data_IF_362364215150
#
_entry.id   IF_362364215150
#
_cell.length_a   1.000
_cell.length_b   1.000
_cell.length_c   1.000
_cell.angle_alpha   90.00
_cell.angle_beta   90.00
_cell.angle_gamma   90.00
#
_symmetry.space_group_name_H-M   'P 1'
#
loop_
_entity.id
_entity.type
_entity.pdbx_description
1 polymer ?
#
# COMPACT_ATOMS: atom_id res chain seq x y z
N UNK A 1 5.35 -15.82 -7.85
CA UNK A 1 6.03 -15.51 -7.69
C UNK A 1 7.19 -14.28 -8.17
N UNK A 2 7.15 -13.09 -7.17
CA UNK A 2 7.81 -12.09 -8.05
C UNK A 2 9.20 -11.97 -7.63
N UNK A 3 10.42 -12.42 -9.11
CA UNK A 3 11.59 -12.39 -8.59
C UNK A 3 12.41 -11.11 -9.03
N UNK A 4 13.55 -10.91 -8.33
CA UNK A 4 14.32 -9.79 -8.45
C UNK A 4 15.57 -9.81 -7.70
N UNK A 5 16.89 -9.26 -8.28
CA UNK A 5 17.88 -9.27 -8.39
C UNK A 5 18.20 -8.41 -7.18
N UNK A 6 19.49 -8.75 -6.75
CA UNK A 6 20.05 -7.78 -5.48
C UNK A 6 21.20 -7.37 -6.10
N UNK A 7 21.20 -5.97 -5.69
CA UNK A 7 21.75 -4.73 -5.89
C UNK A 7 23.58 -4.60 -5.21
N UNK A 8 24.50 -5.51 -5.54
CA UNK A 8 25.72 -4.59 -4.82
C UNK A 8 25.56 -3.41 -4.71
N UNK A 9 26.01 -2.75 -5.75
CA UNK A 9 25.56 -1.45 -6.00
C UNK A 9 24.82 -0.18 -5.53
N UNK A 10 24.62 0.83 -4.94
CA UNK A 10 23.65 1.44 -4.65
C UNK A 10 23.68 3.00 -4.93
N UNK A 11 24.72 2.84 -6.32
CA UNK A 11 25.30 4.20 -6.73
C UNK A 11 24.27 4.73 -7.47
N UNK A 12 24.22 5.94 -7.36
CA UNK A 12 23.25 7.06 -8.23
C UNK A 12 23.35 6.37 -10.06
N UNK A 13 24.17 6.55 -10.35
CA UNK A 13 24.60 5.90 -11.72
C UNK A 13 23.85 4.90 -12.18
N UNK A 14 23.97 3.89 -11.41
CA UNK A 14 23.95 2.37 -11.50
C UNK A 14 21.57 2.42 -11.04
N UNK A 15 21.71 2.97 -10.11
CA UNK A 15 19.93 2.82 -10.09
C UNK A 15 19.70 3.99 -11.47
N UNK A 16 19.64 5.09 -12.15
CA UNK A 16 19.64 5.21 -12.88
C UNK A 16 19.67 4.27 -14.27
N UNK A 17 20.60 3.39 -14.27
CA UNK A 17 20.77 2.89 -15.70
C UNK A 17 19.74 1.79 -15.54
N UNK A 18 19.65 0.90 -13.80
CA UNK A 18 18.43 0.19 -13.92
C UNK A 18 16.87 0.94 -14.27
N UNK A 19 16.92 1.63 -14.08
CA UNK A 19 15.48 2.70 -14.18
C UNK A 19 15.27 2.46 -15.78
N UNK A 20 16.06 2.62 -16.37
CA UNK A 20 16.05 3.18 -17.92
C UNK A 20 15.76 1.49 -18.87
N UNK A 21 16.54 0.37 -18.14
CA UNK A 21 16.61 -0.90 -18.60
C UNK A 21 14.67 -1.29 -18.18
N UNK A 22 14.27 -0.98 -17.78
CA UNK A 22 12.62 -0.69 -17.09
C UNK A 22 12.33 -1.99 -15.50
N UNK A 23 13.41 -1.48 -15.08
CA UNK A 23 13.70 -1.84 -13.32
C UNK A 23 13.16 -0.84 -12.48
N UNK A 24 12.67 -1.65 -11.51
CA UNK A 24 11.76 -0.70 -10.20
C UNK A 24 13.29 -0.66 -9.02
N UNK A 25 13.44 0.19 -8.67
CA UNK A 25 14.46 -0.39 -7.21
C UNK A 25 13.76 -0.23 -6.19
N UNK A 26 14.07 -1.45 -5.48
CA UNK A 26 13.47 -1.55 -3.98
C UNK A 26 14.23 -2.26 -2.53
N UNK A 27 14.06 -1.17 -1.88
CA UNK A 27 14.50 -1.70 -0.50
C UNK A 27 13.48 -3.06 0.29
N UNK A 28 14.71 -3.65 0.51
CA UNK A 28 13.81 -4.78 1.71
C UNK A 28 14.60 -4.65 2.68
N UNK A 29 13.66 -4.48 4.26
CA UNK A 29 14.37 -4.77 5.14
C UNK A 29 13.19 -5.08 6.06
N UNK A 30 13.63 -5.56 7.46
CA UNK A 30 12.74 -6.22 8.46
C UNK A 30 13.57 -6.18 9.83
N UNK A 31 12.48 -6.24 11.34
CA UNK A 31 13.29 -6.38 12.28
C UNK A 31 14.30 -7.25 12.59
N UNK A 32 15.71 -6.78 12.95
CA UNK A 32 16.56 -7.92 13.38
C UNK A 32 17.24 -8.54 11.98
N UNK A 33 16.68 -8.32 10.72
CA UNK A 33 17.24 -8.65 9.52
C UNK A 33 17.97 -7.59 8.73
N UNK A 34 18.85 -8.29 7.90
CA UNK A 34 20.11 -7.30 7.21
C UNK A 34 18.98 -6.25 5.70
N UNK A 35 19.17 -5.18 5.54
CA UNK A 35 18.65 -4.55 4.10
C UNK A 35 19.48 -4.89 3.37
N UNK A 36 18.32 -5.52 2.18
CA UNK A 36 18.49 -5.92 0.72
C UNK A 36 18.43 -5.30 -0.22
N UNK A 37 19.04 -4.74 -0.71
CA UNK A 37 19.16 -3.83 -2.23
C UNK A 37 18.59 -4.48 -3.23
N UNK A 38 17.67 -4.46 -3.54
CA UNK A 38 16.69 -5.13 -5.03
C UNK A 38 16.42 -4.02 -6.33
N UNK A 39 16.34 -5.21 -7.01
CA UNK A 39 15.72 -4.33 -8.08
C UNK A 39 14.67 -5.74 -9.05
N UNK A 40 13.28 -5.39 -9.05
CA UNK A 40 12.46 -5.80 -10.17
C UNK A 40 11.77 -5.40 -11.29
N UNK A 41 11.63 -5.87 -12.41
CA UNK A 41 11.30 -5.73 -13.26
C UNK A 41 9.97 -4.60 -13.04
N UNK A 42 9.48 -3.40 -13.49
CA UNK A 42 8.21 -2.70 -13.29
C UNK A 42 7.17 -3.94 -13.86
N UNK A 43 7.14 -4.28 -14.74
CA UNK A 43 5.82 -4.92 -14.91
C UNK A 43 5.07 -6.35 -14.34
N UNK A 44 6.01 -6.96 -13.71
CA UNK A 44 5.96 -7.87 -12.77
C UNK A 44 5.55 -7.29 -11.67
N UNK A 45 6.62 -6.20 -11.16
CA UNK A 45 6.13 -5.62 -10.01
C UNK A 45 4.99 -5.19 -10.43
N UNK A 46 4.19 -4.58 -10.89
CA UNK A 46 2.75 -3.78 -11.09
C UNK A 46 1.64 -4.79 -11.13
N UNK A 47 2.28 -6.01 -12.35
CA UNK A 47 1.08 -7.25 -12.14
C UNK A 47 0.79 -8.01 -10.44
N UNK A 48 2.15 -8.53 -10.22
CA UNK A 48 1.99 -8.86 -8.83
C UNK A 48 0.94 -8.03 -7.48
N UNK A 49 1.35 -6.79 -7.52
CA UNK A 49 0.91 -6.26 -6.48
C UNK A 49 -0.45 -5.74 -7.09
N UNK A 50 -0.95 -5.60 -8.38
CA UNK A 50 -2.48 -5.27 -8.52
C UNK A 50 -3.43 -6.92 -8.00
N UNK A 51 -2.54 -7.78 -8.64
CA UNK A 51 -2.92 -9.00 -8.32
C UNK A 51 -3.28 -9.82 -7.24
N UNK A 52 -2.71 -9.44 -5.94
CA UNK A 52 -2.67 -9.69 -5.29
C UNK A 52 -3.76 -9.67 -3.99
N UNK A 53 -4.27 -10.91 -3.14
CA UNK A 53 -5.35 -10.19 -2.44
C UNK A 53 -4.98 -10.30 -1.03
N UNK A 54 -3.37 -11.37 -0.65
CA UNK A 54 -3.60 -10.59 0.39
C UNK A 54 -2.29 -9.55 0.56
N UNK A 55 -2.10 -9.02 1.92
CA UNK A 55 -1.66 -7.78 2.27
C UNK A 55 -0.26 -8.40 1.92
N UNK A 56 0.68 -9.23 2.23
CA UNK A 56 1.86 -9.72 2.01
C UNK A 56 1.57 -10.59 1.17
N UNK A 57 2.99 -10.45 0.30
CA UNK A 57 3.31 -11.74 -1.25
C UNK A 57 4.54 -11.54 -1.23
N UNK A 58 4.61 -13.21 -1.94
CA UNK A 58 5.78 -13.91 -1.68
C UNK A 58 6.85 -12.88 -2.81
N UNK A 59 8.41 -12.79 -2.68
CA UNK A 59 9.24 -12.66 -3.41
C UNK A 59 10.51 -13.32 -3.25
N UNK A 60 11.41 -13.37 -3.99
CA UNK A 60 12.29 -14.43 -4.41
C UNK A 60 13.33 -13.32 -5.04
N UNK A 61 14.52 -12.95 -4.36
CA UNK A 61 15.76 -11.89 -4.58
C UNK A 61 17.18 -12.81 -4.25
N UNK A 62 17.53 -12.82 -4.89
CA UNK A 62 18.72 -14.05 -5.47
C UNK A 62 18.17 -15.95 -5.06
N UNK A 63 18.77 -15.72 -3.45
CA UNK A 63 18.25 -17.25 -3.43
C UNK A 63 17.74 -17.47 -2.00
N UNK A 64 17.04 -15.70 -1.64
CA UNK A 64 16.28 -15.79 -0.47
C UNK A 64 14.97 -15.56 -1.26
N UNK A 65 14.21 -16.27 -0.16
CA UNK A 65 13.04 -16.41 -0.80
C UNK A 65 11.95 -15.63 0.74
N UNK A 66 11.11 -14.72 0.58
CA UNK A 66 10.25 -14.14 2.22
C UNK A 66 9.32 -12.90 1.49
N UNK A 67 8.28 -13.35 1.95
CA UNK A 67 6.94 -12.48 2.25
C UNK A 67 7.37 -11.10 2.61
N UNK A 68 6.35 -10.36 1.79
CA UNK A 68 7.04 -8.81 2.04
C UNK A 68 5.71 -7.72 2.20
N UNK A 69 5.55 -7.16 2.78
CA UNK A 69 4.01 -5.57 2.17
C UNK A 69 4.97 -4.87 2.39
N UNK A 70 4.36 -3.77 1.35
CA UNK A 70 4.65 -2.66 0.91
C UNK A 70 4.21 -1.84 1.90
N UNK A 71 5.75 -0.96 1.71
CA UNK A 71 5.33 0.15 3.15
C UNK A 71 5.65 1.01 2.50
N UNK A 72 6.06 1.45 1.48
CA UNK A 72 5.97 2.62 0.73
C UNK A 72 6.27 2.67 -0.59
N UNK A 73 5.75 3.92 -1.34
CA UNK A 73 6.05 3.71 -2.64
C UNK A 73 6.39 5.43 -3.24
N UNK A 74 7.09 5.60 -4.16
CA UNK A 74 7.57 6.99 -4.34
C UNK A 74 7.43 6.88 -6.24
N UNK A 75 6.43 7.92 -6.31
CA UNK A 75 5.78 7.97 -7.60
C UNK A 75 6.72 9.52 -8.37
N UNK A 76 7.07 9.51 -9.81
CA UNK A 76 7.53 10.40 -10.65
C UNK A 76 5.88 11.22 -10.67
N UNK A 77 6.19 12.64 -10.22
CA UNK A 77 5.44 13.84 -10.05
C UNK A 77 4.88 14.03 -11.39
N UNK A 78 5.06 13.58 -12.64
CA UNK A 78 5.05 14.23 -13.51
C UNK A 78 4.18 13.21 -14.99
N UNK A 79 5.08 11.83 -14.33
CA UNK A 79 4.26 10.45 -15.14
C UNK A 79 3.48 9.50 -14.52
N UNK A 80 3.48 9.70 -13.08
CA UNK A 80 2.90 8.54 -12.20
C UNK A 80 3.81 7.20 -11.98
N UNK A 81 4.61 7.37 -12.98
CA UNK A 81 5.91 6.35 -12.75
C UNK A 81 6.80 6.03 -11.27
N UNK A 82 5.99 4.40 -10.86
CA UNK A 82 7.51 4.24 -9.48
C UNK A 82 8.35 4.19 -9.47
N UNK A 83 8.96 5.19 -8.96
CA UNK A 83 10.35 5.63 -8.71
C UNK A 83 11.19 4.27 -7.90
N UNK A 84 10.76 4.17 -6.41
CA UNK A 84 11.30 3.56 -5.68
C UNK A 84 10.18 2.72 -5.04
N UNK A 85 10.08 1.89 -4.04
CA UNK A 85 9.58 1.05 -3.16
C UNK A 85 10.19 0.47 -1.93
N UNK A 86 9.90 0.76 -0.93
CA UNK A 86 9.92 0.12 0.44
C UNK A 86 9.20 -1.36 0.59
N UNK A 87 9.53 -2.25 0.87
CA UNK A 87 9.21 -3.54 1.51
C UNK A 87 9.46 -4.07 2.32
N UNK A 88 8.95 -4.03 3.26
CA UNK A 88 9.32 -4.84 4.71
C UNK A 88 8.74 -6.36 4.90
N UNK A 89 9.93 -6.89 5.24
CA UNK A 89 10.09 -8.48 5.99
C UNK A 89 8.35 -8.59 6.70
N UNK A 90 7.66 -9.81 5.99
CA UNK A 90 6.63 -9.99 6.71
C UNK A 90 6.86 -11.05 7.88
N UNK A 91 7.28 -10.83 8.88
CA UNK A 91 7.74 -11.54 9.82
C UNK A 91 6.27 -11.74 10.93
N UNK A 92 5.92 -13.18 11.16
CA UNK A 92 5.27 -14.00 11.78
C UNK A 92 5.08 -13.26 13.47
N UNK A 93 4.37 -12.68 14.52
CA UNK A 93 4.82 -12.79 15.80
C UNK A 93 5.10 -11.14 15.55
N UNK A 94 5.52 -10.67 14.98
CA UNK A 94 6.14 -9.12 15.32
C UNK A 94 5.59 -8.07 15.24
N UNK A 95 5.04 -7.12 16.16
CA UNK A 95 4.38 -5.72 15.80
C UNK A 95 4.87 -5.00 15.30
N UNK A 96 4.40 -4.48 14.03
CA UNK A 96 5.06 -3.37 13.48
C UNK A 96 3.73 -2.12 12.62
N UNK A 97 3.74 -1.28 11.96
CA UNK A 97 3.09 -0.62 11.20
C UNK A 97 3.03 -1.26 9.56
N UNK A 98 1.49 -1.45 9.40
CA UNK A 98 1.40 -1.71 8.30
C UNK A 98 0.01 -0.71 7.50
N UNK A 99 0.45 -0.07 6.08
CA UNK A 99 -0.56 0.52 5.31
C UNK A 99 -1.64 -0.48 4.84
N UNK A 100 -2.49 -0.53 5.27
CA UNK A 100 -3.68 -1.54 4.90
C UNK A 100 -4.69 -0.58 3.82
N UNK A 101 -4.87 -1.08 2.49
CA UNK A 101 -5.58 -0.25 1.73
C UNK A 101 -7.57 -0.04 2.04
N UNK A 102 -7.79 0.78 1.24
CA UNK A 102 -9.06 0.72 1.21
C UNK A 102 -9.72 1.11 0.48
N UNK A 103 -11.05 -0.45 0.24
CA UNK A 103 -11.77 -0.65 -0.71
C UNK A 103 -13.18 0.04 -0.60
N UNK A 104 -13.92 0.53 -1.39
CA UNK A 104 -15.06 1.12 -1.65
C UNK A 104 -16.23 -0.12 -2.15
N UNK A 105 -17.65 -0.36 -1.12
CA UNK A 105 -18.36 -1.14 -1.86
C UNK A 105 -19.92 -0.05 -2.10
N UNK A 106 -20.45 -0.46 -3.47
CA UNK A 106 -21.54 0.70 -3.81
C UNK A 106 -21.35 1.96 -4.29
N UNK A 107 -22.25 2.46 -4.77
CA UNK A 107 -22.70 3.34 -5.26
C UNK A 107 -23.64 4.87 -4.83
N UNK A 108 -22.42 5.75 -3.93
CA UNK A 108 -23.06 6.84 -3.58
C UNK A 108 -24.59 7.55 -4.41
N UNK A 109 -25.41 7.72 -2.99
CA UNK A 109 -26.51 8.53 -3.77
C UNK A 109 -26.26 10.02 -4.39
N UNK A 110 -25.13 10.72 -3.13
CA UNK A 110 -24.45 11.71 -3.67
C UNK A 110 -24.53 12.01 -5.35
N UNK A 111 -23.52 10.96 -5.87
CA UNK A 111 -23.22 10.80 -7.06
C UNK A 111 -24.54 11.49 -7.93
N UNK A 112 -25.94 11.36 -7.56
CA UNK A 112 -27.25 12.00 -8.58
C UNK A 112 -27.27 12.83 -8.04
N UNK A 113 -26.93 13.83 -6.77
CA UNK A 113 -27.18 15.15 -6.91
C UNK A 113 -25.91 16.32 -6.96
N UNK A 114 -25.23 15.65 -8.29
CA UNK A 114 -24.25 16.17 -8.73
C UNK A 114 -22.79 16.21 -7.47
N UNK A 115 -22.49 15.41 -6.53
CA UNK A 115 -21.51 15.02 -5.68
C UNK A 115 -20.56 14.38 -6.73
N UNK A 116 -19.23 14.32 -6.42
CA UNK A 116 -18.22 13.17 -6.07
C UNK A 116 -17.36 12.46 -5.57
N UNK A 117 -17.44 11.13 -5.91
CA UNK A 117 -17.12 10.29 -4.41
C UNK A 117 -14.98 10.56 -4.61
N UNK A 118 -14.71 11.16 -3.54
CA UNK A 118 -13.54 11.64 -3.25
C UNK A 118 -12.53 10.51 -1.98
N UNK A 119 -11.92 9.70 -1.99
CA UNK A 119 -11.03 8.99 -1.47
C UNK A 119 -9.86 9.79 -0.84
N UNK A 120 -9.67 10.35 0.55
CA UNK A 120 -9.13 10.74 1.28
C UNK A 120 -7.84 10.25 1.54
N UNK A 121 -8.17 9.38 2.01
CA UNK A 121 -6.51 8.15 2.57
C UNK A 121 -7.34 6.67 1.86
N UNK A 122 -6.20 6.29 0.80
CA UNK A 122 -6.75 5.11 -0.02
C UNK A 122 -5.70 4.22 0.82
N UNK A 123 -4.94 4.32 1.82
CA UNK A 123 -4.28 3.43 3.04
C UNK A 123 -4.32 3.70 4.04
N UNK A 124 -4.63 2.99 5.09
CA UNK A 124 -4.56 3.52 6.45
C UNK A 124 -3.41 2.64 7.28
N UNK A 125 -2.85 3.66 8.36
CA UNK A 125 -1.44 3.51 8.89
C UNK A 125 -2.11 2.61 10.28
N UNK A 126 -2.06 1.43 10.24
CA UNK A 126 -2.37 0.15 11.41
C UNK A 126 -0.95 -0.06 12.09
N UNK A 127 -1.19 -0.71 13.25
CA UNK A 127 -0.16 -1.25 14.33
C UNK A 127 -0.90 -2.80 14.65
N UNK A 128 -0.37 -3.54 14.74
CA UNK A 128 -0.22 -4.95 14.66
C UNK A 128 0.33 -6.21 14.01
N UNK A 129 -0.21 -7.50 14.36
CA UNK A 129 1.03 -8.49 13.66
C UNK A 129 0.36 -8.60 12.43
N UNK A 130 1.20 -9.09 11.20
CA UNK A 130 0.54 -9.81 9.89
C UNK A 130 -0.88 -10.17 9.74
N UNK A 131 -0.64 -11.28 10.96
CA UNK A 131 -2.05 -12.52 11.09
C UNK A 131 -3.09 -11.27 11.08
N UNK A 132 -2.98 -10.30 12.21
CA UNK A 132 -4.44 -9.95 12.96
C UNK A 132 -4.95 -8.80 11.87
N UNK A 133 -3.82 -8.41 10.97
CA UNK A 133 -4.61 -6.75 10.02
C UNK A 133 -5.20 -7.42 9.00
N UNK A 134 -6.35 -7.06 8.91
CA UNK A 134 -7.30 -6.92 7.28
C UNK A 134 -6.07 -6.87 6.63
N UNK A 135 -6.27 -7.59 4.88
CA UNK A 135 -6.45 -7.25 3.97
C UNK A 135 -6.21 -5.86 3.23
N UNK A 136 -7.76 -5.68 3.58
CA UNK A 136 -8.49 -4.08 3.02
C UNK A 136 -9.37 -3.58 4.09
N UNK A 137 -9.78 -2.69 4.29
CA UNK A 137 -11.11 -1.76 4.83
C UNK A 137 -11.92 -1.97 3.78
N UNK A 138 -12.75 -2.62 4.06
CA UNK A 138 -14.21 -2.64 2.66
C UNK A 138 -15.33 -1.26 3.44
N UNK A 139 -15.32 -0.40 3.07
CA UNK A 139 -16.18 0.81 2.94
C UNK A 139 -17.23 0.52 2.38
N UNK A 140 -18.88 0.77 2.80
CA UNK A 140 -20.01 0.92 1.78
C UNK A 140 -19.83 2.28 1.87
N UNK A 141 -20.50 2.82 0.60
CA UNK A 141 -20.34 4.35 0.34
C UNK A 141 -21.92 4.77 -0.16
N UNK A 142 -22.80 3.12 0.04
CA UNK A 142 -24.14 3.88 -1.15
C UNK A 142 -25.03 4.54 -0.29
N UNK A 143 -25.01 4.74 0.85
CA UNK A 143 -25.73 5.78 1.48
C UNK A 143 -25.09 7.55 1.59
N UNK A 144 -23.99 7.62 1.39
CA UNK A 144 -23.39 8.54 1.14
C UNK A 144 -24.15 9.74 0.40
N UNK A 145 -24.53 10.92 0.59
CA UNK A 145 -24.52 12.15 0.19
C UNK A 145 -23.82 13.12 0.10
N UNK A 146 -23.93 14.54 -0.52
CA UNK A 146 -22.86 15.46 -0.95
C UNK A 146 -23.03 16.07 0.20
N UNK A 147 -21.61 16.03 0.85
CA UNK A 147 -21.22 16.61 1.95
C UNK A 147 -21.20 15.49 3.11
N UNK A 148 -21.25 14.28 3.03
CA UNK A 148 -21.53 13.29 4.40
C UNK A 148 -20.03 12.66 3.84
N UNK A 149 -19.10 12.06 4.70
CA UNK A 149 -17.96 11.73 5.05
C UNK A 149 -18.00 10.32 6.18
N UNK A 150 -17.00 9.08 5.41
CA UNK A 150 -16.77 7.78 6.68
C UNK A 150 -15.75 8.50 6.80
N UNK A 151 -15.40 8.78 8.22
CA UNK A 151 -14.20 9.21 9.09
C UNK A 151 -13.62 7.77 9.46
N UNK A 152 -12.52 7.81 9.75
CA UNK A 152 -11.69 6.87 10.58
C UNK A 152 -12.28 6.32 11.78
N UNK A 153 -12.95 7.25 12.68
CA UNK A 153 -13.73 6.59 13.86
C UNK A 153 -14.84 5.72 13.46
N UNK A 154 -15.42 5.36 12.23
CA UNK A 154 -16.40 4.80 11.73
C UNK A 154 -16.17 3.56 11.33
N UNK A 155 -14.22 3.06 11.10
CA UNK A 155 -14.30 2.19 11.04
C UNK A 155 -14.23 1.55 12.22
N UNK A 156 -14.33 -0.47 11.98
CA UNK A 156 -14.28 -1.28 12.81
C UNK A 156 -13.01 -1.50 13.66
N UNK A 157 -13.02 -0.87 14.26
CA UNK A 157 -11.65 -1.35 15.42
C UNK A 157 -11.99 -2.56 16.06
N UNK A 158 -10.65 -3.27 16.24
CA UNK A 158 -10.70 -4.67 16.76
C UNK A 158 -9.27 -4.82 17.77
N UNK A 159 -9.56 -5.30 18.69
CA UNK A 159 -8.70 -5.72 19.75
C UNK A 159 -7.81 -5.98 19.06
N UNK A 160 -7.71 -6.61 18.38
CA UNK A 160 -6.26 -7.48 17.83
C UNK A 160 -5.36 -6.55 17.03
N UNK A 161 -5.89 -5.25 16.52
CA UNK A 161 -5.07 -4.35 15.73
C UNK A 161 -5.37 -2.66 15.89
N UNK A 162 -4.19 -1.76 15.74
CA UNK A 162 -4.73 -0.16 16.67
C UNK A 162 -4.44 0.53 15.37
N UNK A 163 -5.65 1.46 14.89
CA UNK A 163 -5.47 2.57 13.85
C UNK A 163 -5.04 3.59 14.73
N UNK A 164 -3.62 4.11 13.70
CA UNK A 164 -2.75 4.98 14.38
C UNK A 164 -3.37 6.50 13.30
N UNK A 165 -4.36 5.82 12.77
CA UNK A 165 -4.40 7.96 12.34
C UNK A 165 -5.74 8.36 13.17
N UNK A 166 -5.99 9.63 13.37
CA UNK A 166 -7.01 10.26 15.06
C UNK A 166 -8.50 9.94 13.95
N UNK A 167 -9.33 9.67 14.81
CA UNK A 167 -10.67 9.15 14.81
C UNK A 167 -11.75 10.50 13.76
N UNK A 168 -10.91 11.50 13.78
CA UNK A 168 -11.60 12.91 13.23
C UNK A 168 -11.50 12.66 11.67
N UNK A 169 -10.06 12.21 10.85
CA UNK A 169 -9.70 12.26 10.21
C UNK A 169 -11.09 11.58 8.41
N UNK A 170 -11.32 12.03 7.75
CA UNK A 170 -12.10 11.36 6.69
C UNK A 170 -11.37 10.74 5.97
N UNK A 171 -11.62 9.46 5.34
CA UNK A 171 -11.23 8.89 4.68
C UNK A 171 -11.84 8.36 3.20
N UNK A 172 -13.06 8.78 3.15
CA UNK A 172 -13.78 8.97 1.71
C UNK A 172 -15.15 9.78 2.08
N UNK A 173 -15.56 10.35 0.94
CA UNK A 173 -16.81 11.23 1.15
C UNK A 173 -17.44 11.63 -0.06
N UNK A 174 -18.19 12.36 -0.19
CA UNK A 174 -19.09 12.75 -1.34
C UNK A 174 -18.56 14.38 -1.00
N UNK A 175 -18.07 14.79 -2.48
CA UNK A 175 -17.70 16.36 -2.37
C UNK A 175 -18.94 16.81 -3.62
N UNK A 176 -19.24 18.38 -3.49
CA UNK A 176 -19.90 19.01 -4.16
C UNK A 176 -19.14 18.99 -5.27
N UNK A 177 -19.61 18.40 -6.83
CA UNK A 177 -18.64 18.87 -8.11
C UNK A 177 -18.53 20.41 -8.20
N UNK A 178 -17.75 20.51 -8.43
CA UNK A 178 -17.32 22.33 -8.76
C UNK A 178 -17.92 22.58 -10.51
#
# INVERSE_FOLDING_TARGET
>A
MLEGIVRESIGKSDAKKLRRDGYLIANIYGKGLENIHAAFKMGDFIRTVRNKEKLAFPIKVGDKEMDVVIQEYQLHPVTDQILHVDLMVAQPGVVTHYMVPVKTVGTPKGLKNKGVLAISKRRIKVKGTIENIPEAFVLDVSDLDVGDAILVRDIPESDKYKIMVAGRVPVVGVIKAK
#
